data_IF_396124243411
#
_entry.id   IF_396124243411
#
_cell.length_a   1.000
_cell.length_b   1.000
_cell.length_c   1.000
_cell.angle_alpha   90.00
_cell.angle_beta   90.00
_cell.angle_gamma   90.00
#
_symmetry.space_group_name_H-M   'P 1'
#
loop_
_entity.id
_entity.type
_entity.pdbx_description
1 polymer ?
#
# COMPACT_ATOMS: atom_id res chain seq x y z
N UNK A 1 22.99 -6.45 -7.73
CA UNK A 1 23.05 -5.74 -6.68
C UNK A 1 21.77 -5.07 -6.21
N UNK A 2 20.94 -5.33 -5.40
CA UNK A 2 19.67 -5.21 -5.49
C UNK A 2 19.39 -3.61 -4.88
N UNK A 3 19.02 -2.86 -5.75
CA UNK A 3 18.96 -1.33 -5.27
C UNK A 3 18.59 -0.99 -3.80
N UNK A 4 18.57 0.31 -3.41
CA UNK A 4 17.93 0.82 -2.04
C UNK A 4 16.67 0.48 -2.04
N UNK A 5 16.06 0.38 -3.50
CA UNK A 5 13.95 1.31 -3.85
C UNK A 5 13.97 -0.12 -4.66
N UNK A 6 14.56 -1.16 -4.50
CA UNK A 6 14.25 -2.49 -4.91
C UNK A 6 13.46 -3.18 -4.21
N UNK A 7 12.22 -4.19 -4.81
CA UNK A 7 11.80 -4.68 -3.89
C UNK A 7 12.37 -5.60 -3.16
N UNK A 8 12.10 -6.39 -1.63
CA UNK A 8 12.59 -7.54 -1.21
C UNK A 8 12.64 -8.89 -1.82
N UNK A 9 13.23 -9.45 -2.63
CA UNK A 9 13.24 -10.50 -3.57
C UNK A 9 11.84 -11.88 -3.02
N UNK A 10 12.11 -12.23 -1.86
CA UNK A 10 11.39 -13.11 -1.17
C UNK A 10 10.56 -12.56 -1.08
N UNK A 11 9.81 -11.02 -1.08
CA UNK A 11 8.34 -10.79 -0.64
C UNK A 11 7.98 -10.41 -2.45
N UNK A 12 8.59 -9.96 -3.20
CA UNK A 12 8.32 -9.98 -4.67
C UNK A 12 7.51 -11.06 -5.17
N UNK A 13 8.38 -12.64 -4.81
CA UNK A 13 7.76 -13.53 -5.57
C UNK A 13 6.66 -14.07 -4.43
N UNK A 14 5.51 -13.94 -5.04
CA UNK A 14 3.92 -15.06 -4.27
C UNK A 14 4.17 -15.85 -3.94
N UNK A 15 4.61 -16.63 -5.12
CA UNK A 15 4.58 -18.07 -4.08
C UNK A 15 5.85 -18.28 -2.86
N UNK A 16 7.06 -17.87 -3.12
CA UNK A 16 8.15 -17.98 -2.02
C UNK A 16 7.72 -17.09 -0.56
N UNK A 17 6.41 -15.79 -0.80
CA UNK A 17 6.48 -15.58 0.27
C UNK A 17 4.82 -16.29 0.80
N UNK A 18 4.27 -16.98 -0.06
CA UNK A 18 3.08 -18.00 0.63
C UNK A 18 3.94 -19.26 1.19
N UNK A 19 5.18 -19.96 0.72
CA UNK A 19 5.99 -20.64 1.20
C UNK A 19 6.43 -20.01 2.56
N UNK A 20 6.86 -18.96 2.73
CA UNK A 20 7.58 -18.46 3.90
C UNK A 20 6.56 -18.55 5.07
N UNK A 21 5.54 -18.00 4.83
CA UNK A 21 4.83 -17.95 5.60
C UNK A 21 4.22 -19.15 6.22
N UNK A 22 3.64 -19.94 5.38
CA UNK A 22 3.15 -21.52 5.95
C UNK A 22 4.24 -21.91 6.78
N UNK A 23 5.51 -21.88 6.56
CA UNK A 23 7.04 -22.53 7.10
C UNK A 23 6.80 -21.74 8.59
N UNK A 24 5.98 -20.51 8.66
CA UNK A 24 6.23 -20.17 10.01
C UNK A 24 4.83 -20.37 10.87
N UNK A 25 3.84 -20.98 10.39
CA UNK A 25 2.75 -20.75 10.78
C UNK A 25 2.68 -22.62 11.41
N UNK A 26 3.36 -23.50 10.78
CA UNK A 26 3.79 -24.59 11.13
C UNK A 26 2.69 -25.71 10.88
N UNK A 27 2.12 -25.81 12.20
CA UNK A 27 0.70 -27.02 11.89
C UNK A 27 -0.38 -26.19 12.43
N UNK A 28 -0.39 -24.88 12.56
CA UNK A 28 -1.57 -24.13 13.54
C UNK A 28 -2.64 -24.15 12.07
N UNK A 29 -3.99 -24.94 12.39
CA UNK A 29 -4.79 -25.13 11.24
C UNK A 29 -5.29 -23.27 10.84
N UNK A 30 -5.32 -22.89 11.93
CA UNK A 30 -6.25 -21.66 11.97
C UNK A 30 -5.05 -20.14 11.21
N UNK A 31 -3.61 -20.34 11.66
CA UNK A 31 -3.04 -19.22 11.22
C UNK A 31 -2.95 -20.00 9.69
N UNK A 32 -3.05 -21.09 9.00
CA UNK A 32 -2.90 -21.22 7.65
C UNK A 32 -4.08 -20.81 6.77
N UNK A 33 -5.40 -20.80 7.53
CA UNK A 33 -6.59 -20.80 6.79
C UNK A 33 -6.27 -18.97 7.07
N UNK A 34 -5.93 -18.18 7.80
CA UNK A 34 -5.68 -16.78 7.58
C UNK A 34 -4.61 -17.01 6.46
N UNK A 35 -3.70 -17.26 6.48
CA UNK A 35 -2.57 -17.19 5.36
C UNK A 35 -3.22 -17.33 3.75
N UNK A 36 -4.10 -18.62 3.99
CA UNK A 36 -4.46 -18.43 2.76
C UNK A 36 -5.52 -17.58 2.12
N UNK A 37 -6.53 -17.16 2.85
CA UNK A 37 -7.21 -16.19 2.73
C UNK A 37 -6.16 -15.04 2.00
N UNK A 38 -5.37 -14.57 3.14
CA UNK A 38 -4.53 -13.15 2.78
C UNK A 38 -3.93 -13.85 1.46
N UNK A 39 -3.52 -14.65 0.94
CA UNK A 39 -2.69 -14.65 -0.29
C UNK A 39 -3.67 -14.64 -1.35
N UNK A 40 -4.81 -15.04 -1.30
CA UNK A 40 -5.47 -14.54 -2.52
C UNK A 40 -6.49 -13.64 -2.60
N UNK A 41 -6.06 -12.20 -1.36
CA UNK A 41 -6.53 -11.17 -1.84
C UNK A 41 -5.53 -10.32 -1.88
N UNK A 42 -3.66 -10.93 -1.87
CA UNK A 42 -2.83 -10.28 -2.15
C UNK A 42 -2.67 -10.19 -3.72
N UNK A 43 -3.28 -11.51 -4.47
CA UNK A 43 -2.59 -11.41 -5.80
C UNK A 43 -3.83 -10.31 -6.62
N UNK A 44 -4.64 -9.96 -5.68
CA UNK A 44 -5.51 -8.75 -6.31
C UNK A 44 -5.16 -7.31 -5.76
N UNK A 45 -4.34 -7.23 -5.06
CA UNK A 45 -4.06 -6.02 -3.76
C UNK A 45 -2.67 -5.88 -5.23
N UNK A 46 -1.56 -6.48 -4.95
CA UNK A 46 0.04 -6.29 -5.17
C UNK A 46 -0.80 -5.19 -7.01
N UNK A 47 -0.97 -6.11 -8.07
CA UNK A 47 -1.33 -5.29 -9.26
C UNK A 47 -1.43 -3.63 -8.66
N UNK A 48 -2.24 -3.45 -7.99
CA UNK A 48 -2.94 -2.11 -7.87
C UNK A 48 -2.09 -1.40 -7.24
N UNK A 49 -1.21 -2.08 -6.11
CA UNK A 49 -0.01 -1.28 -5.40
C UNK A 49 0.65 -1.06 -6.40
N UNK A 50 1.37 -1.91 -7.51
CA UNK A 50 2.49 -1.54 -8.21
C UNK A 50 2.19 -0.41 -9.04
N UNK A 51 0.85 -0.26 -9.92
CA UNK A 51 0.19 0.64 -10.18
C UNK A 51 0.43 2.35 -9.56
N UNK A 52 -0.41 1.96 -8.60
CA UNK A 52 0.06 3.41 -7.63
C UNK A 52 1.11 3.58 -7.11
N UNK A 53 2.51 2.89 -6.85
CA UNK A 53 3.28 3.06 -6.54
C UNK A 53 4.41 3.80 -7.63
N UNK A 54 4.18 3.22 -9.13
CA UNK A 54 4.21 3.69 -10.71
C UNK A 54 3.70 5.36 -10.62
N UNK A 55 2.62 5.26 -10.33
CA UNK A 55 1.77 6.87 -10.52
C UNK A 55 2.54 7.48 -9.59
N UNK A 56 3.26 7.14 -8.24
CA UNK A 56 3.89 8.42 -7.26
C UNK A 56 5.10 8.27 -7.94
N UNK A 57 5.62 7.45 -8.47
CA UNK A 57 7.12 7.88 -9.00
C UNK A 57 6.92 8.55 -10.07
N UNK A 58 5.89 8.37 -11.27
CA UNK A 58 6.21 8.90 -12.01
C UNK A 58 5.68 10.65 -12.06
N UNK A 59 4.97 11.23 -11.07
CA UNK A 59 4.92 12.60 -10.38
C UNK A 59 5.63 13.02 -9.48
N UNK A 60 6.96 12.11 -9.33
CA UNK A 60 8.29 12.67 -8.30
C UNK A 60 7.72 12.79 -6.66
N UNK A 61 6.57 12.18 -6.32
CA UNK A 61 5.98 11.37 -4.86
C UNK A 61 7.41 10.65 -4.51
N UNK A 62 8.14 10.15 -5.36
CA UNK A 62 8.84 8.48 -4.57
C UNK A 62 10.18 9.48 -5.51
N UNK A 63 11.34 9.53 -4.67
CA UNK A 63 12.28 9.88 -5.86
C UNK A 63 13.22 8.88 -6.14
N UNK A 64 14.20 8.43 -6.98
CA UNK A 64 14.99 7.43 -7.19
C UNK A 64 15.91 7.23 -5.82
N UNK A 65 16.45 5.91 -5.56
CA UNK A 65 17.17 5.51 -4.57
C UNK A 65 16.24 6.31 -3.19
N UNK A 66 15.30 6.77 -3.15
CA UNK A 66 14.51 7.33 -1.88
C UNK A 66 14.58 5.45 -1.09
N UNK A 67 14.95 5.52 -0.10
CA UNK A 67 14.95 4.10 0.78
C UNK A 67 13.74 3.66 1.29
N UNK A 68 13.56 1.83 0.85
CA UNK A 68 12.43 1.19 1.18
C UNK A 68 11.86 1.77 2.37
N UNK A 69 12.12 1.93 3.26
CA UNK A 69 11.55 2.25 4.38
C UNK A 69 10.41 3.52 4.29
N UNK A 70 11.70 5.06 3.94
CA UNK A 70 10.77 6.20 3.33
C UNK A 70 9.82 6.23 2.04
N UNK A 71 10.28 5.24 1.12
CA UNK A 71 9.42 5.04 0.17
C UNK A 71 7.72 4.07 0.70
N UNK A 72 7.92 3.36 1.06
CA UNK A 72 6.87 2.33 1.80
C UNK A 72 5.92 3.14 2.94
N UNK A 73 6.52 4.12 3.72
CA UNK A 73 5.37 5.16 4.19
C UNK A 73 4.85 5.96 3.44
N UNK A 74 5.79 6.41 2.28
CA UNK A 74 5.03 7.41 1.49
C UNK A 74 4.27 7.00 0.31
N UNK A 75 4.22 5.78 0.09
CA UNK A 75 3.24 4.91 -0.42
C UNK A 75 1.57 4.51 0.68
N UNK A 76 2.23 4.39 1.62
CA UNK A 76 1.17 3.95 2.44
C UNK A 76 0.60 5.26 2.90
N UNK A 77 0.62 6.72 3.12
CA UNK A 77 0.19 7.66 3.48
C UNK A 77 -0.84 8.13 1.95
N UNK A 78 0.24 7.92 0.86
CA UNK A 78 -0.89 8.38 -0.17
C UNK A 78 -1.86 7.77 -0.94
N UNK A 79 -1.51 6.38 -0.25
CA UNK A 79 -2.61 5.38 -0.47
C UNK A 79 -3.65 5.87 0.05
N UNK A 80 -3.54 5.70 1.77
CA UNK A 80 -4.89 6.09 2.75
C UNK A 80 -5.65 7.66 1.84
N UNK A 81 -4.98 8.61 1.42
CA UNK A 81 -4.98 10.18 1.22
C UNK A 81 -6.22 10.08 -0.06
N UNK A 82 -5.87 9.04 -0.99
CA UNK A 82 -6.44 8.73 -2.40
C UNK A 82 -7.91 8.36 -1.89
N UNK A 83 -8.01 8.07 -1.04
CA UNK A 83 -9.45 7.00 -0.90
C UNK A 83 -10.80 8.05 -0.46
N UNK A 84 -9.84 9.00 0.03
CA UNK A 84 -11.14 10.60 -0.23
C UNK A 84 -11.20 11.06 -1.44
N UNK A 85 -10.62 10.32 -2.73
CA UNK A 85 -10.48 10.43 -4.21
C UNK A 85 -11.07 9.59 -5.11
N UNK A 86 -12.09 8.48 -4.14
CA UNK A 86 -12.44 7.41 -5.16
C UNK A 86 -11.48 6.12 -5.44
N UNK A 87 -9.97 6.14 -4.84
CA UNK A 87 -9.49 5.05 -4.25
C UNK A 87 -10.20 3.96 -3.64
N UNK A 88 -10.37 2.84 -4.04
CA UNK A 88 -10.93 1.90 -3.27
C UNK A 88 -9.82 1.10 -2.66
N UNK A 89 -9.46 1.18 -1.39
CA UNK A 89 -8.89 -0.07 0.02
C UNK A 89 -9.45 -1.50 0.05
N UNK A 90 -9.26 -1.69 -1.24
CA UNK A 90 -9.53 -2.95 -1.18
C UNK A 90 -8.66 -4.19 -0.06
N UNK A 91 -9.80 -4.46 0.55
CA UNK A 91 -8.99 -5.71 1.58
C UNK A 91 -7.68 -5.20 2.34
N UNK A 92 -8.00 -4.12 2.82
CA UNK A 92 -6.48 -3.25 3.66
C UNK A 92 -7.56 -2.99 5.01
N UNK A 93 -7.44 -3.47 6.17
CA UNK A 93 -7.99 -2.98 7.47
C UNK A 93 -6.93 -1.37 7.94
N UNK A 94 -7.66 -0.17 8.42
CA UNK A 94 -7.10 0.39 9.13
C UNK A 94 -6.93 0.26 10.46
N UNK A 95 -5.85 0.12 10.88
CA UNK A 95 -5.40 0.14 12.50
C UNK A 95 -4.73 0.52 13.08
N UNK A 96 -5.41 2.21 13.74
CA UNK A 96 -4.41 3.05 13.83
C UNK A 96 -3.89 3.04 15.88
N UNK A 97 -4.44 1.92 16.31
CA UNK A 97 -3.77 1.67 17.60
C UNK A 97 -3.30 0.62 17.44
N UNK A 98 -3.14 0.02 16.32
CA UNK A 98 -2.06 -1.41 16.61
C UNK A 98 -0.63 -0.91 15.78
N UNK A 99 -0.80 -0.69 14.39
CA UNK A 99 -0.20 -0.41 13.15
C UNK A 99 -0.40 0.89 12.43
N UNK A 100 -0.92 1.63 13.19
CA UNK A 100 -0.66 3.19 12.13
C UNK A 100 -2.17 2.88 11.00
N UNK A 101 -1.83 3.91 9.82
CA UNK A 101 -3.11 4.23 9.16
C UNK A 101 -3.40 2.87 8.45
N UNK A 102 -2.80 1.78 8.21
CA UNK A 102 -2.70 0.81 7.42
C UNK A 102 -2.39 -0.34 8.05
N UNK A 103 -2.69 -1.74 7.91
CA UNK A 103 -2.14 -2.94 8.87
C UNK A 103 -1.03 -3.28 8.59
N UNK A 104 -0.01 -4.38 9.08
CA UNK A 104 1.26 -4.67 9.38
C UNK A 104 1.03 -5.95 7.87
N UNK A 105 0.08 -6.28 6.77
CA UNK A 105 -0.14 -6.94 5.89
C UNK A 105 -0.09 -6.15 4.90
N UNK A 106 -0.08 -4.71 5.07
CA UNK A 106 0.14 -4.11 3.84
C UNK A 106 1.61 -4.18 3.92
N UNK A 107 2.67 -4.15 4.92
CA UNK A 107 3.91 -3.47 5.01
C UNK A 107 4.77 -5.04 4.33
N UNK A 108 3.95 -6.18 4.19
CA UNK A 108 4.57 -7.47 3.61
C UNK A 108 4.37 -7.26 1.72
N UNK A 109 3.47 -6.18 1.56
CA UNK A 109 3.33 -5.84 0.12
C UNK A 109 3.59 -4.86 -0.59
N UNK A 110 3.95 -3.65 0.89
CA UNK A 110 4.82 -2.58 0.13
C UNK A 110 6.17 -3.12 0.14
N UNK A 111 7.15 -4.11 0.86
CA UNK A 111 7.99 -4.83 0.44
C UNK A 111 8.22 -5.08 -0.75
N UNK A 112 7.17 -5.79 -1.58
CA UNK A 112 6.71 -6.54 -2.76
C UNK A 112 6.91 -5.70 -3.53
N UNK A 113 6.49 -4.45 -3.98
CA UNK A 113 6.25 -3.55 -5.24
C UNK A 113 7.82 -2.75 -5.41
N UNK A 114 8.03 -2.53 -6.61
CA UNK A 114 9.15 -2.51 -7.43
C UNK A 114 8.78 -0.70 -7.88
N UNK A 115 9.13 0.36 -8.01
CA UNK A 115 8.96 2.15 -8.29
C UNK A 115 8.73 1.63 -10.33
N UNK A 116 8.67 1.03 -10.92
CA UNK A 116 8.62 1.09 -12.20
C UNK A 116 7.83 2.20 -12.83
N UNK A 117 8.34 3.52 -12.75
CA UNK A 117 7.96 4.36 -13.61
C UNK A 117 6.80 4.41 -15.06
N UNK A 118 6.93 3.35 -15.37
CA UNK A 118 6.50 2.48 -17.00
C UNK A 118 5.24 1.77 -17.22
N UNK A 119 5.29 1.15 -15.78
CA UNK A 119 4.04 0.77 -15.34
C UNK A 119 2.68 1.34 -15.60
N UNK A 120 1.59 0.40 -16.49
CA UNK A 120 0.35 1.21 -16.58
C UNK A 120 -0.36 1.48 -15.43
N UNK A 121 -1.01 3.02 -15.14
CA UNK A 121 -1.21 3.82 -13.78
C UNK A 121 -2.83 3.82 -14.38
N UNK A 122 -3.53 3.62 -15.22
CA UNK A 122 -4.85 3.53 -15.33
C UNK A 122 -5.73 2.59 -14.54
N UNK A 123 -7.31 3.19 -14.55
CA UNK A 123 -8.56 2.67 -13.57
C UNK A 123 -7.72 2.97 -11.78
N UNK A 124 -6.97 3.20 -11.76
CA UNK A 124 -6.83 3.67 -10.25
C UNK A 124 -7.57 3.79 -9.45
N UNK A 125 -8.33 5.36 -10.05
CA UNK A 125 -8.82 6.26 -9.95
C UNK A 125 -10.80 5.92 -10.56
N UNK A 126 -11.32 6.51 -10.20
CA UNK A 126 -12.86 6.23 -10.50
C UNK A 126 -12.69 7.19 -12.11
N UNK A 127 -12.18 8.37 -12.20
CA UNK A 127 -12.36 9.38 -13.03
C UNK A 127 -10.95 9.87 -12.89
N UNK A 128 -10.19 10.57 -14.41
CA UNK A 128 -9.17 11.23 -14.16
C UNK A 128 -8.94 12.72 -13.89
N UNK A 129 -10.29 13.27 -12.83
CA UNK A 129 -10.71 14.54 -12.16
C UNK A 129 -10.16 14.13 -11.12
N UNK A 130 -10.60 13.28 -10.70
CA UNK A 130 -9.90 12.73 -8.92
C UNK A 130 -8.79 12.25 -8.74
N UNK A 131 -7.99 11.66 -9.81
CA UNK A 131 -6.59 11.39 -10.07
C UNK A 131 -5.70 12.12 -9.90
N UNK A 132 -6.32 13.48 -10.50
CA UNK A 132 -5.43 15.27 -10.69
C UNK A 132 -5.70 15.49 -9.30
N UNK A 133 -6.76 15.75 -8.90
CA UNK A 133 -7.30 16.09 -7.30
C UNK A 133 -6.22 15.77 -6.44
N UNK A 134 -5.96 14.48 -6.21
CA UNK A 134 -5.39 13.37 -5.38
C UNK A 134 -3.79 13.90 -5.43
N UNK A 135 -3.24 13.77 -6.88
CA UNK A 135 -1.86 14.48 -7.48
C UNK A 135 -1.52 15.67 -6.50
N UNK A 136 -2.85 16.79 -7.35
CA UNK A 136 -2.70 18.46 -6.71
C UNK A 136 -2.23 18.19 -5.19
N UNK A 137 -3.60 17.67 -4.39
CA UNK A 137 -3.56 17.62 -2.92
C UNK A 137 -2.04 16.89 -1.73
N UNK A 138 -1.51 16.14 -2.49
CA UNK A 138 -0.37 15.65 -1.94
C UNK A 138 1.23 15.76 -2.57
N UNK A 139 0.97 16.77 -3.63
CA UNK A 139 2.04 17.44 -4.49
C UNK A 139 3.02 18.37 -3.16
N UNK A 140 4.37 18.28 -3.27
CA UNK A 140 5.12 19.06 -2.28
C UNK A 140 5.18 18.60 -0.62
N UNK A 141 4.32 17.79 -0.35
CA UNK A 141 3.97 17.66 0.62
C UNK A 141 5.08 16.91 1.60
N UNK A 142 5.40 16.97 2.36
CA UNK A 142 6.65 16.49 3.37
C UNK A 142 5.77 15.02 4.33
N UNK A 143 6.88 14.34 4.65
CA UNK A 143 6.38 13.16 5.48
C UNK A 143 5.83 13.25 6.67
N UNK A 144 5.79 14.45 7.66
CA UNK A 144 5.04 14.70 8.54
C UNK A 144 3.88 15.10 7.75
N UNK A 145 3.41 16.14 6.66
CA UNK A 145 2.15 16.59 6.60
C UNK A 145 1.38 15.13 5.84
N UNK A 146 1.93 14.46 5.03
CA UNK A 146 1.27 13.34 4.45
C UNK A 146 0.85 12.77 5.81
N UNK A 147 1.65 12.25 6.81
CA UNK A 147 0.92 11.49 7.99
C UNK A 147 -0.40 11.87 8.46
N UNK A 148 -0.47 13.37 8.45
CA UNK A 148 -1.66 13.96 8.92
C UNK A 148 -2.47 14.10 8.71
N UNK A 149 -2.53 14.31 6.91
CA UNK A 149 -3.49 14.18 6.19
C UNK A 149 -3.88 12.80 5.98
N UNK A 150 -3.18 11.94 5.70
CA UNK A 150 -3.72 10.48 6.24
C UNK A 150 -4.66 9.96 7.16
N UNK A 151 -4.23 10.28 8.28
CA UNK A 151 -5.11 10.47 9.49
C UNK A 151 -6.06 10.63 9.56
N UNK A 152 -6.46 11.87 8.95
CA UNK A 152 -8.07 12.91 8.92
C UNK A 152 -8.12 12.29 7.63
N UNK A 153 -8.04 11.35 6.47
CA UNK A 153 -8.21 10.80 5.41
C UNK A 153 -9.09 9.35 5.88
N UNK A 154 -8.11 9.26 7.16
CA UNK A 154 -9.26 7.94 7.52
C UNK A 154 -9.90 7.92 8.98
N UNK A 155 -9.63 8.62 10.12
CA UNK A 155 -10.42 8.96 10.87
C UNK A 155 -11.75 9.07 11.14
N UNK A 156 -12.76 9.57 9.95
CA UNK A 156 -14.02 9.77 9.44
C UNK A 156 -14.87 8.47 9.16
N UNK A 157 -13.81 7.33 8.78
CA UNK A 157 -14.14 6.41 7.80
C UNK A 157 -14.20 5.47 8.67
N UNK A 158 -13.27 5.62 9.96
CA UNK A 158 -13.19 4.53 11.49
C UNK A 158 -14.52 4.79 12.12
N UNK A 159 -14.71 6.21 12.13
CA UNK A 159 -15.96 6.86 12.48
C UNK A 159 -17.34 6.10 12.18
N UNK A 160 -17.56 6.07 11.23
CA UNK A 160 -18.55 5.57 10.13
C UNK A 160 -18.56 3.73 10.44
N UNK A 161 -17.08 3.56 10.63
CA UNK A 161 -17.34 1.76 10.86
C UNK A 161 -17.88 0.91 12.44
N UNK A 162 -17.61 2.09 12.91
CA UNK A 162 -18.01 1.99 14.58
C UNK A 162 -19.46 2.39 14.86
N UNK A 163 -19.69 3.30 14.37
CA UNK A 163 -21.33 3.36 14.40
C UNK A 163 -22.52 2.81 12.83
N UNK A 164 -21.94 2.42 12.12
CA UNK A 164 -22.51 1.30 11.36
C UNK A 164 -22.81 -0.46 12.36
#
# INVERSE_FOLDING_TARGET
>A
MIGKDDPEPTLADHGATMKMLRAKAGNDEQALIEIREWGRRRERRLPVLRAFAALLRRHGLVAAGTGRVDRDFVVAQCFAIATKHGLDMMDYEYRDSQSGPLAALMMIDLHAVGLDATAPTGGLFPDAASERAFLEEVAGKDLGELGRMARDAVIPELERMILA
#
